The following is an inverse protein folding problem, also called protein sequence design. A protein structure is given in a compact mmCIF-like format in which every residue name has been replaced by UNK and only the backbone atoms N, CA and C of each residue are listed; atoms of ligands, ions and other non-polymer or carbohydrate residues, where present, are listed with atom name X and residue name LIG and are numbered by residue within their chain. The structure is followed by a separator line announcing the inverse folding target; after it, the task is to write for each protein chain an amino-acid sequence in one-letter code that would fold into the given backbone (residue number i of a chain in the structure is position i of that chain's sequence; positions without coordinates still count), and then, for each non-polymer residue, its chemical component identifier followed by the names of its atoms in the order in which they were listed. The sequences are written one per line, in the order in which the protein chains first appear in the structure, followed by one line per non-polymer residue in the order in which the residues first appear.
data_IF_396536091124
#
_entry.id   IF_396536091124
#
_cell.length_a   1.000
_cell.length_b   1.000
_cell.length_c   1.000
_cell.angle_alpha   90.00
_cell.angle_beta   90.00
_cell.angle_gamma   90.00
#
_symmetry.space_group_name_H-M   'P 1'
#
loop_
_entity.id
_entity.type
_entity.pdbx_description
1 polymer ?
#
# COMPACT_ATOMS: atom_id res chain seq x y z
N UNK A 1 14.89 9.49 -6.20
CA UNK A 1 15.13 8.77 -5.16
C UNK A 1 14.03 9.07 -4.07
N UNK A 2 13.34 7.61 -3.89
CA UNK A 2 12.50 7.70 -3.19
C UNK A 2 12.78 6.36 -1.68
N UNK A 3 11.51 6.57 -0.88
CA UNK A 3 12.11 5.88 0.06
C UNK A 3 11.62 4.33 0.08
N UNK A 4 10.94 4.20 -0.52
CA UNK A 4 10.58 2.68 -1.14
C UNK A 4 9.82 1.88 -0.09
N UNK A 5 9.47 2.47 1.14
CA UNK A 5 8.52 1.79 1.84
C UNK A 5 8.20 2.87 3.30
N UNK A 6 7.76 4.00 2.48
CA UNK A 6 6.66 5.30 3.33
C UNK A 6 5.36 4.31 4.01
N UNK A 7 5.42 4.56 5.08
CA UNK A 7 4.29 3.66 5.75
C UNK A 7 4.02 4.70 7.16
N UNK A 8 3.21 4.63 7.95
CA UNK A 8 2.84 5.12 9.38
C UNK A 8 3.72 4.70 10.72
N UNK A 9 4.16 3.51 10.22
CA UNK A 9 5.37 2.96 10.99
C UNK A 9 6.69 3.69 10.81
N UNK A 10 7.28 4.19 9.67
CA UNK A 10 8.15 4.78 9.26
C UNK A 10 8.39 6.62 9.49
N UNK A 11 7.49 7.08 9.88
CA UNK A 11 7.88 8.50 10.59
C UNK A 11 7.18 8.57 12.33
N UNK A 12 7.60 9.47 12.89
CA UNK A 12 7.25 10.28 13.75
C UNK A 12 6.59 11.46 13.79
N UNK A 13 5.41 11.97 14.32
CA UNK A 13 4.90 13.44 14.58
C UNK A 13 5.16 14.10 15.76
N UNK A 14 5.64 15.40 15.91
CA UNK A 14 5.86 16.09 17.37
C UNK A 14 3.94 16.44 17.55
N UNK A 15 3.32 15.93 18.61
CA UNK A 15 2.53 16.72 17.64
C UNK A 15 2.32 18.13 18.11
N UNK A 16 3.11 18.62 19.25
CA UNK A 16 3.29 20.65 19.77
C UNK A 16 3.31 21.07 18.38
N UNK A 17 4.40 20.38 17.66
CA UNK A 17 4.59 21.55 16.28
C UNK A 17 4.49 21.11 15.09
N UNK A 18 3.65 20.14 14.81
CA UNK A 18 3.14 19.07 13.80
C UNK A 18 4.49 18.63 12.87
N UNK A 19 5.72 18.54 13.78
CA UNK A 19 7.20 18.31 12.47
C UNK A 19 6.88 16.65 12.51
N UNK A 20 7.23 16.75 11.46
CA UNK A 20 7.28 14.88 10.71
C UNK A 20 8.66 14.43 10.70
N UNK A 21 9.23 13.56 11.25
CA UNK A 21 10.56 13.07 11.12
C UNK A 21 10.24 11.29 10.68
N UNK A 22 10.94 11.58 9.22
CA UNK A 22 10.83 10.65 8.76
C UNK A 22 12.19 9.59 8.86
N UNK A 23 12.11 8.03 9.16
CA UNK A 23 13.05 7.27 9.18
C UNK A 23 13.20 6.24 8.81
N UNK A 24 13.85 4.82 8.88
CA UNK A 24 14.07 3.87 7.99
C UNK A 24 14.22 3.66 6.69
N UNK A 25 15.33 4.14 6.03
CA UNK A 25 15.66 4.30 4.67
C UNK A 25 16.28 3.28 3.96
N UNK A 26 16.42 1.97 4.42
CA UNK A 26 17.44 0.82 4.19
C UNK A 26 16.34 0.36 3.10
N UNK A 27 15.79 0.73 2.44
CA UNK A 27 14.83 0.34 1.23
C UNK A 27 15.05 1.15 0.45
N UNK A 28 15.45 2.25 0.61
CA UNK A 28 15.60 3.62 -0.53
C UNK A 28 16.28 3.04 -1.79
N UNK A 29 15.15 3.81 -2.91
CA UNK A 29 16.24 3.25 -4.09
C UNK A 29 15.65 4.43 -5.50
N UNK A 30 15.85 4.58 -6.50
CA UNK A 30 15.95 5.28 -7.57
C UNK A 30 14.74 4.29 -8.31
N UNK A 31 13.23 5.26 -7.92
CA UNK A 31 12.13 4.63 -8.58
C UNK A 31 11.04 5.86 -8.99
N UNK A 32 9.93 6.13 -9.62
CA UNK A 32 9.24 7.05 -9.98
C UNK A 32 8.69 7.39 -8.75
N UNK A 33 8.34 8.47 -7.95
CA UNK A 33 7.75 9.04 -6.94
C UNK A 33 6.25 8.53 -6.74
N UNK A 34 5.88 8.33 -7.97
CA UNK A 34 4.75 7.92 -7.91
C UNK A 34 4.09 6.58 -7.02
N UNK A 35 5.54 5.92 -6.62
CA UNK A 35 5.25 4.48 -5.54
C UNK A 35 5.08 4.89 -4.37
N UNK A 36 6.20 6.01 -4.13
CA UNK A 36 5.87 6.58 -2.79
C UNK A 36 4.29 6.74 -2.54
N UNK A 37 3.81 7.68 -3.29
CA UNK A 37 2.00 7.84 -3.25
C UNK A 37 1.48 6.72 -3.30
N UNK A 38 1.84 5.80 -4.21
CA UNK A 38 0.96 4.20 -4.05
C UNK A 38 1.10 4.03 -2.82
N UNK A 39 2.51 3.65 -2.36
CA UNK A 39 2.46 3.06 -1.01
C UNK A 39 1.56 3.78 0.24
N UNK A 40 1.60 5.23 0.22
CA UNK A 40 0.95 5.75 1.50
C UNK A 40 -0.11 5.23 1.18
N UNK A 41 -0.87 5.91 0.03
CA UNK A 41 -2.47 5.07 -0.49
C UNK A 41 -2.46 3.45 0.56
N UNK A 42 -2.15 2.99 0.14
CA UNK A 42 -2.12 1.28 0.44
C UNK A 42 -1.92 1.32 2.22
N UNK A 43 -0.97 2.10 2.47
CA UNK A 43 -1.01 1.76 4.36
C UNK A 43 -2.20 2.40 4.80
N UNK A 44 -3.02 3.47 4.25
CA UNK A 44 -3.55 4.46 4.53
C UNK A 44 -4.97 3.67 4.63
N UNK A 45 -5.32 2.06 4.23
CA UNK A 45 -6.48 1.51 3.90
C UNK A 45 -6.41 1.08 5.64
N UNK A 46 -5.20 1.00 6.71
CA UNK A 46 -5.16 0.16 7.71
C UNK A 46 -5.77 0.98 8.39
N UNK A 47 -6.32 2.14 8.30
CA UNK A 47 -6.93 3.04 9.55
C UNK A 47 -8.78 2.98 9.27
N UNK A 48 -9.07 2.27 7.93
CA UNK A 48 -10.15 2.12 7.82
C UNK A 48 -10.41 0.70 7.60
N UNK A 49 -10.11 -0.54 7.41
CA UNK A 49 -9.81 -1.79 7.13
C UNK A 49 -10.59 -2.63 7.65
N UNK A 50 -11.72 -2.16 8.92
CA UNK A 50 -12.94 -3.14 9.62
C UNK A 50 -13.91 -2.29 9.66
N UNK A 51 -14.22 -1.36 8.71
CA UNK A 51 -15.68 -0.76 8.28
C UNK A 51 -16.12 -1.80 7.28
N UNK A 52 -17.25 -2.17 7.20
CA UNK A 52 -18.17 -2.74 6.68
C UNK A 52 -18.29 -2.78 5.44
N UNK A 53 -18.56 -1.10 5.12
CA UNK A 53 -19.55 -0.40 4.39
C UNK A 53 -18.13 0.03 3.32
N UNK A 54 -18.37 -0.80 1.87
CA UNK A 54 -17.28 -0.59 0.86
C UNK A 54 -17.05 1.04 0.45
N UNK A 55 -18.24 1.71 0.31
CA UNK A 55 -18.68 2.83 -0.36
C UNK A 55 -17.98 3.59 0.66
N UNK A 56 -18.24 3.48 2.10
CA UNK A 56 -17.73 4.57 3.33
C UNK A 56 -16.29 4.43 3.67
N UNK A 57 -15.35 3.15 3.42
CA UNK A 57 -13.86 2.75 2.74
C UNK A 57 -13.69 3.44 2.31
N UNK A 58 -14.76 3.78 0.61
CA UNK A 58 -13.81 4.82 -0.31
C UNK A 58 -14.37 6.09 0.01
N UNK A 59 -15.43 5.98 0.60
CA UNK A 59 -14.99 7.94 1.07
C UNK A 59 -14.06 8.22 1.84
N UNK A 60 -13.66 7.07 3.13
CA UNK A 60 -12.43 7.52 3.53
C UNK A 60 -11.82 7.81 2.80
N UNK A 61 -11.47 7.15 1.90
CA UNK A 61 -9.86 6.54 0.98
C UNK A 61 -9.84 7.87 0.39
N UNK A 62 -11.07 8.41 -0.20
CA UNK A 62 -10.60 9.31 -1.14
C UNK A 62 -10.53 10.58 -0.72
N UNK A 63 -10.79 10.78 0.60
CA UNK A 63 -10.72 12.09 1.61
C UNK A 63 -9.31 11.80 1.94
N UNK A 64 -8.83 11.18 2.67
CA UNK A 64 -7.43 10.85 2.65
C UNK A 64 -6.53 11.41 2.08
N UNK A 65 -6.43 10.70 0.58
CA UNK A 65 -5.69 10.45 -0.09
C UNK A 65 -6.01 12.12 -0.91
N UNK A 66 -6.84 12.88 -0.88
CA UNK A 66 -6.89 14.53 -1.04
C UNK A 66 -6.38 15.14 -0.37
N UNK A 67 -6.31 14.87 0.86
CA UNK A 67 -5.19 15.97 2.09
C UNK A 67 -3.64 15.26 1.29
N UNK A 68 -3.24 14.20 1.60
CA UNK A 68 -2.27 13.45 0.72
C UNK A 68 -1.47 14.06 -0.44
N UNK A 69 -2.06 14.22 -1.50
CA UNK A 69 -2.15 15.01 -2.70
C UNK A 69 -1.67 16.13 -2.71
N UNK A 70 -2.97 17.19 -1.40
CA UNK A 70 -2.37 18.20 -1.54
C UNK A 70 -1.43 18.98 -0.76
N UNK A 71 -0.75 18.13 0.10
CA UNK A 71 0.22 18.82 0.92
C UNK A 71 1.46 18.12 -0.16
N UNK A 72 1.70 16.83 -0.97
CA UNK A 72 2.44 16.56 -1.66
C UNK A 72 2.78 17.80 -3.09
N UNK A 73 1.63 18.20 -3.36
CA UNK A 73 1.98 19.41 -4.93
C UNK A 73 1.35 21.00 -4.40
N UNK A 74 2.04 20.94 -2.89
CA UNK A 74 2.87 22.08 -2.36
C UNK A 74 4.26 22.00 -2.14
N UNK A 75 4.42 21.09 -2.25
CA UNK A 75 6.07 20.95 -2.10
C UNK A 75 6.88 20.53 -3.77
N UNK A 76 6.25 19.72 -4.35
CA UNK A 76 6.29 19.09 -5.43
C UNK A 76 5.45 19.31 -6.56
N UNK A 77 5.91 19.82 -8.05
CA UNK A 77 5.34 19.31 -9.26
C UNK A 77 4.96 18.18 -9.53
N UNK A 78 3.53 17.63 -9.60
CA UNK A 78 3.09 16.40 -10.49
C UNK A 78 2.64 16.75 -11.43
N UNK A 79 2.48 16.23 -12.74
CA UNK A 79 1.65 16.38 -13.82
C UNK A 79 0.39 15.77 -14.12
N UNK A 80 -0.50 15.91 -14.07
CA UNK A 80 -1.83 15.26 -14.44
C UNK A 80 -1.96 14.13 -15.32
N UNK A 81 -1.05 13.90 -15.88
CA UNK A 81 -1.01 12.97 -16.57
C UNK A 81 0.16 11.58 -16.19
N UNK A 82 0.86 12.10 -14.97
CA UNK A 82 1.59 11.21 -14.55
C UNK A 82 0.59 10.74 -13.12
N UNK A 83 -0.41 11.64 -12.24
CA UNK A 83 -1.11 11.32 -11.34
C UNK A 83 -2.27 10.27 -12.19
N UNK A 84 -2.79 10.05 -13.35
CA UNK A 84 -3.59 9.33 -14.40
C UNK A 84 -3.06 7.81 -14.47
N UNK A 85 -1.97 7.53 -13.94
CA UNK A 85 -1.13 6.57 -13.57
C UNK A 85 -0.79 5.58 -12.74
N UNK A 86 -1.69 6.36 -11.46
CA UNK A 86 -1.47 6.33 -10.34
C UNK A 86 -2.36 4.35 -9.93
N UNK A 87 -3.18 3.82 -10.83
CA UNK A 87 -3.68 2.76 -10.86
C UNK A 87 -2.74 1.91 -11.25
N UNK A 88 -1.74 1.98 -12.32
CA UNK A 88 -0.65 1.10 -12.21
C UNK A 88 0.24 1.07 -11.15
N UNK A 89 0.60 2.51 -10.52
CA UNK A 89 1.80 2.13 -9.56
C UNK A 89 0.85 1.18 -8.07
N UNK A 90 -0.56 1.24 -8.06
CA UNK A 90 -1.17 0.43 -7.31
C UNK A 90 -0.68 -1.14 -7.09
N UNK A 91 -0.87 -1.21 -9.07
CA UNK A 91 -0.58 -2.75 -9.38
C UNK A 91 1.24 -3.06 -9.15
N UNK A 92 2.09 -2.17 -9.64
CA UNK A 92 3.33 -2.18 -8.99
C UNK A 92 3.53 -2.45 -7.43
N UNK A 93 2.44 -1.71 -6.59
CA UNK A 93 2.92 -1.80 -5.38
C UNK A 93 2.38 -3.00 -4.99
N UNK A 94 1.35 -3.88 -5.35
CA UNK A 94 0.69 -5.34 -5.22
C UNK A 94 1.83 -6.08 -5.33
N UNK A 95 2.61 -5.77 -6.63
CA UNK A 95 3.96 -6.80 -7.30
C UNK A 95 4.81 -7.04 -6.57
N UNK A 96 5.20 -5.76 -6.23
CA UNK A 96 6.47 -5.51 -5.13
C UNK A 96 5.75 -6.35 -3.59
N UNK A 97 4.99 -6.04 -3.11
CA UNK A 97 4.69 -6.81 -1.57
C UNK A 97 4.44 -8.36 -1.78
N UNK A 98 4.48 -9.00 -2.89
CA UNK A 98 4.38 -10.30 -3.26
C UNK A 98 5.92 -10.62 -3.31
N UNK A 99 6.35 -10.14 -4.11
CA UNK A 99 8.15 -10.61 -4.22
C UNK A 99 9.00 -10.23 -2.87
N UNK A 100 8.67 -9.39 -1.86
CA UNK A 100 9.24 -8.64 -0.51
C UNK A 100 8.77 -9.94 0.15
N UNK A 101 8.11 -10.42 -0.29
CA UNK A 101 7.16 -11.84 0.84
C UNK A 101 8.44 -12.73 0.98
N UNK A 102 8.38 -13.51 -0.19
CA UNK A 102 9.33 -14.51 -1.36
C UNK A 102 10.93 -13.98 -0.81
N UNK A 103 11.14 -12.84 -0.99
CA UNK A 103 12.84 -12.59 -0.64
C UNK A 103 13.01 -12.27 1.04
N UNK A 104 11.63 -12.12 1.47
CA UNK A 104 11.92 -12.08 3.04
C UNK A 104 12.53 -13.87 3.92
N UNK A 105 11.56 -14.65 3.29
CA UNK A 105 11.38 -16.55 3.19
C UNK A 105 12.70 -16.65 2.79
N UNK A 106 13.48 -16.45 1.52
CA UNK A 106 15.08 -16.94 0.95
C UNK A 106 15.98 -15.79 2.29
N UNK A 107 15.72 -14.93 2.24
CA UNK A 107 16.50 -14.46 3.45
C UNK A 107 17.04 -14.97 4.79
N UNK A 108 15.56 -15.15 5.10
CA UNK A 108 15.53 -15.94 6.37
C UNK A 108 16.11 -17.56 6.07
N UNK A 109 16.16 -18.34 4.90
CA UNK A 109 16.18 -19.83 5.10
C UNK A 109 14.94 -20.57 5.20
N UNK A 110 14.18 -19.86 4.93
CA UNK A 110 12.23 -20.37 5.11
C UNK A 110 12.03 -21.15 3.95
N UNK A 111 11.77 -22.35 3.98
CA UNK A 111 11.12 -22.96 2.64
C UNK A 111 9.65 -21.75 2.36
N UNK A 112 9.62 -21.75 0.82
CA UNK A 112 8.34 -20.88 0.36
C UNK A 112 7.32 -21.65 0.64
N UNK A 113 6.48 -20.76 1.46
CA UNK A 113 4.97 -20.74 2.19
C UNK A 113 3.82 -19.82 1.30
N UNK A 114 2.79 -19.91 1.09
CA UNK A 114 2.15 -19.26 0.61
C UNK A 114 0.70 -19.32 1.36
N UNK A 115 0.40 -18.48 2.84
CA UNK A 115 -0.23 -17.95 3.58
C UNK A 115 -1.59 -17.24 2.95
N UNK A 116 -2.22 -17.37 4.09
CA UNK A 116 -4.05 -16.85 3.63
C UNK A 116 -3.29 -15.17 3.03
N UNK A 117 -2.62 -14.21 3.59
CA UNK A 117 -2.42 -12.94 2.99
C UNK A 117 -1.52 -13.14 2.03
N UNK A 118 -0.74 -13.51 1.66
CA UNK A 118 -0.02 -13.78 0.40
C UNK A 118 -0.79 -14.53 -0.65
N UNK A 119 -1.29 -15.44 -0.57
CA UNK A 119 -2.50 -16.05 -1.08
C UNK A 119 -3.87 -14.76 -1.57
N UNK A 120 -4.23 -13.63 -0.89
CA UNK A 120 -4.69 -13.06 -1.33
C UNK A 120 -4.43 -11.85 -1.73
N UNK A 121 -2.95 -11.96 -1.93
CA UNK A 121 -2.28 -10.44 -2.51
C UNK A 121 -2.07 -10.79 -4.07
N UNK A 122 -1.99 -12.18 -4.41
CA UNK A 122 -2.01 -13.25 -5.34
C UNK A 122 -3.68 -12.97 -5.97
N UNK A 123 -4.12 -13.76 -5.53
CA UNK A 123 -5.13 -13.59 -6.05
C UNK A 123 -5.77 -12.26 -6.65
N UNK A 124 -5.75 -11.09 -6.04
CA UNK A 124 -5.95 -9.76 -6.10
C UNK A 124 -5.16 -9.55 -7.88
N UNK A 125 -3.95 -10.21 -7.85
CA UNK A 125 -3.22 -9.73 -8.68
C UNK A 125 -3.74 -10.36 -9.92
N UNK A 126 -4.06 -11.89 -9.96
CA UNK A 126 -4.21 -12.81 -10.76
C UNK A 126 -5.56 -12.60 -11.24
N UNK A 127 -6.42 -12.13 -10.75
CA UNK A 127 -7.91 -11.50 -11.01
C UNK A 127 -8.70 -9.99 -11.62
N UNK A 128 -6.95 -9.02 -11.31
CA UNK A 128 -7.59 -7.62 -11.47
C UNK A 128 -8.06 -6.99 -10.66
N UNK A 129 -8.07 -7.46 -9.37
CA UNK A 129 -8.58 -6.72 -8.52
C UNK A 129 -8.15 -5.21 -8.34
N UNK A 130 -8.75 -4.31 -8.79
CA UNK A 130 -8.36 -2.97 -8.02
C UNK A 130 -8.34 -2.52 -6.51
N UNK A 131 -7.30 -1.93 -6.41
CA UNK A 131 -6.83 -1.59 -4.81
C UNK A 131 -6.70 -2.66 -3.87
N UNK A 132 -6.02 -3.80 -4.12
CA UNK A 132 -5.85 -5.08 -3.61
C UNK A 132 -7.65 -5.73 -3.24
N UNK A 133 -8.31 -5.59 -4.30
CA UNK A 133 -9.85 -5.75 -3.78
C UNK A 133 -10.31 -4.98 -2.70
N UNK A 134 -9.74 -4.58 -1.90
CA UNK A 134 -9.98 -3.57 -0.76
C UNK A 134 -11.90 -3.48 -1.39
N UNK A 135 -12.28 -2.82 -2.18
CA UNK A 135 -14.09 -2.34 -2.42
C UNK A 135 -14.31 -3.51 -3.14
N UNK A 136 -14.10 -4.57 -2.83
CA UNK A 136 -14.55 -5.85 -3.62
C UNK A 136 -15.05 -6.99 -2.81
N UNK A 137 -15.89 -7.33 -3.01
CA UNK A 137 -16.75 -8.12 -2.52
C UNK A 137 -16.25 -9.85 -1.78
N UNK A 138 -14.28 -9.96 -2.27
CA UNK A 138 -13.17 -10.79 -1.75
C UNK A 138 -12.56 -9.97 -0.32
N UNK A 139 -13.24 -8.91 -0.33
CA UNK A 139 -12.55 -8.33 1.10
C UNK A 139 -13.62 -8.95 2.38
N UNK A 140 -12.57 -9.14 3.60
CA UNK A 140 -13.52 -9.46 4.63
C UNK A 140 -13.00 -8.42 5.40
N UNK A 141 -13.85 -6.98 6.16
CA UNK A 141 -13.84 -6.29 7.32
C UNK A 141 -13.73 -6.88 8.97
N UNK A 142 -13.96 -8.44 8.40
CA UNK A 142 -13.75 -9.51 9.76
C UNK A 142 -12.09 -10.04 9.97
N UNK A 143 -12.26 -9.98 8.58
CA UNK A 143 -10.66 -11.06 8.31
C UNK A 143 -9.97 -10.46 7.14
N UNK A 144 -9.46 -9.67 7.32
CA UNK A 144 -9.07 -8.68 6.60
C UNK A 144 -7.96 -8.99 5.53
N UNK A 145 -7.25 -8.99 4.32
CA UNK A 145 -6.51 -9.99 3.86
C UNK A 145 -6.83 -11.11 3.67
N UNK A 146 -7.68 -12.35 4.00
CA UNK A 146 -7.42 -13.65 4.51
C UNK A 146 -8.34 -13.95 3.32
N UNK A 147 -7.19 -15.01 2.75
CA UNK A 147 -7.91 -16.51 1.32
C UNK A 147 -7.17 -17.55 1.73
N UNK A 148 -7.76 -18.61 0.82
CA UNK A 148 -7.27 -19.82 1.37
C UNK A 148 -5.76 -20.30 0.68
N UNK A 149 -5.23 -20.92 2.00
CA UNK A 149 -3.44 -21.27 1.73
C UNK A 149 -3.45 -21.65 0.43
N UNK A 150 -1.91 -21.40 -0.27
CA UNK A 150 -1.81 -22.19 -1.74
C UNK A 150 -0.75 -22.97 -1.21
N UNK A 151 -0.39 -23.94 -1.70
CA UNK A 151 0.87 -24.86 -2.36
C UNK A 151 1.49 -24.64 -2.88
N UNK A 152 2.64 -24.19 -2.98
CA UNK A 152 3.58 -23.65 -4.07
C UNK A 152 4.92 -24.33 -3.89
#
# INVERSE_FOLDING_TARGET
MVHFNYNDGNYSIDFDTGQITVYDFDNSCYCWYMFDLASLWTNGMGWIQFEPDADKRKKFMDNFFEVVLAGYKSETKIENAMLEKLPLFFKVNLMESIIEEFDCMRNNGEEPECDEELSYRIKCLEDDFPYMGFFHKIYSCKEPFEYEERNI
#
